data_IF_778984553792
#
_entry.id   IF_778984553792
#
_cell.length_a   1.000
_cell.length_b   1.000
_cell.length_c   1.000
_cell.angle_alpha   90.00
_cell.angle_beta   90.00
_cell.angle_gamma   90.00
#
_symmetry.space_group_name_H-M   'P 1'
#
loop_
_entity.id
_entity.type
_entity.pdbx_description
1 polymer ?
#
# COMPACT_ATOMS: atom_id res chain seq x y z
N UNK A 1 -18.53 21.14 -0.54
CA UNK A 1 -17.67 21.25 0.80
C UNK A 1 -16.78 20.09 0.79
N UNK A 2 -15.59 21.05 0.89
CA UNK A 2 -13.98 19.63 1.02
C UNK A 2 -13.87 19.48 2.03
N UNK A 3 -13.51 18.04 2.24
CA UNK A 3 -13.31 17.34 3.60
C UNK A 3 -11.82 17.73 3.94
N UNK A 4 -11.75 18.41 5.20
CA UNK A 4 -10.49 18.87 5.51
C UNK A 4 -9.76 17.95 5.93
N UNK A 5 -8.85 17.37 5.05
CA UNK A 5 -7.30 17.13 5.92
C UNK A 5 -6.62 18.16 6.84
N UNK A 6 -7.33 19.59 6.78
CA UNK A 6 -6.57 20.54 7.51
C UNK A 6 -6.38 19.70 8.93
N UNK A 7 -5.19 19.56 9.22
CA UNK A 7 -4.41 19.41 10.99
C UNK A 7 -5.21 17.95 11.18
N UNK A 8 -4.94 16.86 10.47
CA UNK A 8 -5.16 15.82 11.16
C UNK A 8 -3.56 15.42 12.36
N UNK A 9 -4.21 15.95 13.30
CA UNK A 9 -3.62 16.16 14.79
C UNK A 9 -3.26 14.57 14.36
N UNK A 10 -2.04 13.62 15.08
CA UNK A 10 -1.63 12.02 15.42
C UNK A 10 -2.86 11.44 15.82
N UNK A 11 -3.34 11.96 17.22
CA UNK A 11 -4.08 11.50 17.40
C UNK A 11 -5.55 11.35 16.51
N UNK A 12 -5.98 12.56 15.90
CA UNK A 12 -7.27 12.23 14.93
C UNK A 12 -6.63 11.32 14.12
N UNK A 13 -5.44 10.88 13.05
CA UNK A 13 -5.01 9.82 12.31
C UNK A 13 -5.34 8.88 12.95
N UNK A 14 -4.97 8.11 14.11
CA UNK A 14 -4.70 7.42 14.81
C UNK A 14 -5.90 6.72 15.36
N UNK A 15 -7.24 7.33 15.91
CA UNK A 15 -8.30 7.23 16.17
C UNK A 15 -9.08 6.73 15.17
N UNK A 16 -8.93 7.65 13.30
CA UNK A 16 -9.39 7.08 12.35
C UNK A 16 -8.92 5.29 11.94
N UNK A 17 -8.05 5.61 12.06
CA UNK A 17 -7.16 4.25 12.00
C UNK A 17 -7.52 2.91 12.64
N UNK A 18 -7.99 3.07 14.04
CA UNK A 18 -8.37 2.32 15.26
C UNK A 18 -9.85 2.18 14.90
N UNK A 19 -10.48 3.36 14.53
CA UNK A 19 -11.75 3.59 14.08
C UNK A 19 -12.27 2.63 12.85
N UNK A 20 -11.63 2.82 11.79
CA UNK A 20 -11.69 1.99 10.59
C UNK A 20 -11.38 0.55 10.68
N UNK A 21 -10.42 -0.61 11.57
CA UNK A 21 -9.97 -0.99 12.00
C UNK A 21 -11.15 -2.02 12.68
N UNK A 22 -11.60 -1.36 13.83
CA UNK A 22 -12.88 -1.53 15.00
C UNK A 22 -13.93 -1.91 13.92
N UNK A 23 -14.14 -0.90 12.81
CA UNK A 23 -15.52 -1.26 11.63
C UNK A 23 -15.69 -2.42 11.11
N UNK A 24 -14.31 -2.81 10.40
CA UNK A 24 -14.14 -3.92 9.83
C UNK A 24 -13.96 -5.21 10.61
N UNK A 25 -13.79 -5.34 12.03
CA UNK A 25 -13.75 -6.39 13.01
C UNK A 25 -15.02 -6.09 13.20
N UNK A 26 -15.87 -4.91 14.16
CA UNK A 26 -17.40 -5.26 13.77
C UNK A 26 -18.12 -5.47 13.23
N UNK A 27 -18.30 -5.31 12.12
CA UNK A 27 -18.86 -5.80 10.87
C UNK A 27 -18.77 -7.05 10.43
N UNK A 28 -17.82 -7.52 10.48
CA UNK A 28 -17.08 -9.19 10.15
C UNK A 28 -17.73 -9.93 11.28
N UNK A 29 -17.58 -9.55 12.17
CA UNK A 29 -18.17 -10.49 13.64
C UNK A 29 -19.54 -10.37 13.67
N UNK A 30 -20.69 -9.00 13.59
CA UNK A 30 -21.77 -9.40 13.25
C UNK A 30 -22.64 -10.20 12.06
N UNK A 31 -21.86 -10.10 11.00
CA UNK A 31 -22.01 -11.04 9.82
C UNK A 31 -21.85 -12.37 10.16
N UNK A 32 -20.47 -12.71 10.65
CA UNK A 32 -20.25 -13.74 11.55
C UNK A 32 -21.32 -14.63 12.25
N UNK A 33 -22.01 -14.00 13.26
CA UNK A 33 -22.54 -14.22 14.24
C UNK A 33 -24.07 -14.33 13.71
N UNK A 34 -24.68 -13.54 12.45
CA UNK A 34 -25.95 -13.78 11.36
C UNK A 34 -25.94 -14.99 10.72
N UNK A 35 -24.45 -15.90 9.97
CA UNK A 35 -24.43 -16.62 9.89
C UNK A 35 -24.48 -17.79 10.46
N UNK A 36 -23.62 -17.97 11.68
CA UNK A 36 -23.59 -19.09 12.39
C UNK A 36 -25.32 -19.00 13.03
N UNK A 37 -25.73 -17.82 12.73
CA UNK A 37 -27.91 -18.36 13.34
C UNK A 37 -28.51 -18.91 12.39
N UNK A 38 -27.98 -18.88 10.91
CA UNK A 38 -28.86 -19.16 10.06
C UNK A 38 -28.56 -20.77 9.15
N UNK A 39 -27.40 -21.18 9.61
CA UNK A 39 -26.35 -22.06 8.49
C UNK A 39 -26.48 -23.48 9.32
N UNK A 40 -26.29 -23.17 10.71
CA UNK A 40 -26.37 -24.43 11.44
C UNK A 40 -25.72 -25.80 11.33
N UNK A 41 -25.01 -25.95 10.16
CA UNK A 41 -24.16 -27.18 9.45
C UNK A 41 -23.51 -27.01 8.83
N UNK A 42 -22.60 -25.51 8.75
CA UNK A 42 -21.65 -25.59 8.49
C UNK A 42 -20.10 -25.56 9.42
N UNK A 43 -18.75 -26.20 9.15
CA UNK A 43 -17.80 -26.49 9.86
C UNK A 43 -16.85 -25.14 10.17
N UNK A 44 -17.51 -24.04 10.31
CA UNK A 44 -16.91 -22.59 10.13
C UNK A 44 -15.41 -22.76 10.73
N UNK A 45 -15.40 -22.73 11.57
CA UNK A 45 -13.99 -23.40 11.91
C UNK A 45 -12.87 -23.91 11.44
N UNK A 46 -12.88 -25.27 10.44
CA UNK A 46 -12.17 -26.15 9.72
C UNK A 46 -11.98 -24.73 8.33
N UNK A 47 -12.90 -24.28 7.98
CA UNK A 47 -12.76 -23.37 6.69
C UNK A 47 -12.01 -22.02 7.62
N UNK A 48 -12.13 -21.87 8.74
CA UNK A 48 -11.49 -20.53 9.84
C UNK A 48 -9.94 -20.99 9.57
N UNK A 49 -9.72 -22.20 9.90
CA UNK A 49 -8.18 -22.61 10.19
C UNK A 49 -7.54 -22.47 8.74
N UNK A 50 -8.12 -23.17 7.80
CA UNK A 50 -7.41 -23.01 6.06
C UNK A 50 -6.92 -21.55 5.97
N UNK A 51 -8.07 -20.98 5.82
CA UNK A 51 -7.55 -19.54 5.64
C UNK A 51 -6.67 -18.91 6.28
N UNK A 52 -6.73 -19.10 7.74
CA UNK A 52 -5.79 -18.23 8.91
C UNK A 52 -4.20 -19.00 8.28
N UNK A 53 -4.08 -20.47 8.33
CA UNK A 53 -3.09 -21.34 7.78
C UNK A 53 -2.26 -21.10 6.53
N UNK A 54 -3.52 -20.49 4.94
CA UNK A 54 -2.72 -20.37 4.17
C UNK A 54 -2.70 -18.70 4.28
N UNK A 55 -3.18 -17.96 4.59
CA UNK A 55 -2.17 -16.47 4.66
C UNK A 55 -1.17 -16.14 5.58
N UNK A 56 -1.17 -17.17 7.00
CA UNK A 56 0.07 -17.29 7.53
C UNK A 56 1.36 -17.41 6.57
N UNK A 57 1.28 -18.77 5.94
CA UNK A 57 2.09 -19.66 4.84
C UNK A 57 2.43 -18.45 3.64
N UNK A 58 1.63 -17.53 2.81
CA UNK A 58 1.62 -16.69 1.61
C UNK A 58 2.63 -15.69 2.67
N UNK A 59 2.00 -14.91 4.09
CA UNK A 59 3.13 -13.78 4.79
C UNK A 59 4.67 -14.71 4.59
N UNK A 60 4.68 -15.71 5.32
CA UNK A 60 6.02 -16.49 5.34
C UNK A 60 6.68 -16.47 4.10
N UNK A 61 6.26 -16.45 3.29
CA UNK A 61 6.86 -16.83 1.81
C UNK A 61 6.68 -15.82 1.17
N UNK A 62 6.43 -14.39 1.23
CA UNK A 62 5.99 -13.65 0.68
C UNK A 62 7.14 -12.62 0.22
N UNK A 63 8.42 -12.64 1.16
CA UNK A 63 9.67 -12.03 0.92
C UNK A 63 10.73 -12.94 -0.21
N UNK A 64 10.44 -14.02 0.00
CA UNK A 64 10.46 -14.80 -1.46
C UNK A 64 10.75 -14.98 -2.77
N UNK A 65 8.91 -14.42 -2.87
CA UNK A 65 7.94 -14.26 -4.24
C UNK A 65 8.80 -12.52 -4.40
N UNK A 66 8.54 -11.74 -3.54
CA UNK A 66 9.14 -10.33 -3.66
C UNK A 66 10.82 -10.25 -4.46
N UNK A 67 11.35 -11.25 -3.89
CA UNK A 67 13.13 -11.13 -4.58
C UNK A 67 13.24 -11.73 -5.62
N UNK A 68 12.58 -13.11 -6.22
CA UNK A 68 11.92 -13.59 -6.95
C UNK A 68 11.61 -12.62 -8.53
N UNK A 69 10.41 -11.91 -8.48
CA UNK A 69 9.93 -11.40 -9.24
C UNK A 69 10.66 -9.71 -9.53
N UNK A 70 11.13 -9.59 -8.22
CA UNK A 70 11.62 -7.79 -8.66
C UNK A 70 13.02 -7.80 -8.58
N UNK A 71 13.58 -9.23 -8.44
CA UNK A 71 14.89 -9.55 -8.62
C UNK A 71 15.70 -8.49 -7.97
N UNK A 72 15.03 -8.64 -6.84
CA UNK A 72 16.29 -8.27 -5.21
C UNK A 72 17.12 -9.05 -4.93
N UNK A 73 18.04 -8.36 -4.65
CA UNK A 73 19.52 -8.74 -4.21
C UNK A 73 19.74 -7.96 -2.89
N UNK A 74 20.44 -8.66 -1.90
CA UNK A 74 21.06 -7.84 -0.85
C UNK A 74 22.27 -6.97 -1.40
N UNK A 75 22.42 -5.57 -0.85
CA UNK A 75 23.15 -4.84 -0.90
C UNK A 75 24.88 -4.94 -0.31
N UNK A 76 25.54 -5.40 -0.28
CA UNK A 76 26.08 -5.26 0.69
C UNK A 76 26.83 -4.07 1.50
N UNK A 77 27.32 -3.84 2.80
CA UNK A 77 27.61 -2.56 3.11
C UNK A 77 29.25 -2.18 2.47
N UNK A 78 30.38 -3.17 1.48
CA UNK A 78 30.77 -2.71 1.20
C UNK A 78 30.91 -1.95 -0.54
N UNK A 79 29.78 -2.08 -0.89
CA UNK A 79 29.23 -1.81 -1.80
C UNK A 79 28.64 -0.66 -2.16
N UNK A 80 27.84 -0.07 -0.92
CA UNK A 80 27.33 1.14 -0.74
C UNK A 80 27.50 1.46 0.74
N UNK A 81 28.72 1.60 1.66
CA UNK A 81 29.12 2.52 2.70
C UNK A 81 28.34 3.56 2.97
N UNK A 82 27.95 4.33 2.10
CA UNK A 82 27.26 5.51 2.73
C UNK A 82 25.46 5.27 3.02
N UNK A 83 25.05 4.13 1.74
CA UNK A 83 23.17 3.90 1.82
C UNK A 83 23.42 3.02 3.53
N UNK A 84 24.13 2.26 3.63
CA UNK A 84 24.12 1.52 5.20
C UNK A 84 24.58 2.61 6.45
N UNK A 85 25.32 3.63 6.49
CA UNK A 85 25.35 4.49 7.35
C UNK A 85 24.05 5.19 7.15
N UNK A 86 23.54 5.67 6.37
CA UNK A 86 22.02 6.45 6.33
C UNK A 86 20.74 5.65 6.60
N UNK A 87 20.51 4.41 6.47
CA UNK A 87 19.32 3.66 7.11
C UNK A 87 20.04 3.59 7.98
N UNK A 88 21.09 2.60 8.91
CA UNK A 88 21.57 2.90 10.46
C UNK A 88 21.26 3.94 11.97
N UNK A 89 21.49 5.12 10.80
CA UNK A 89 21.15 6.49 11.63
C UNK A 89 19.76 6.43 11.75
N UNK A 90 19.01 6.49 10.52
CA UNK A 90 17.84 6.65 10.41
C UNK A 90 16.93 5.67 11.41
N UNK A 91 17.51 4.25 11.58
CA UNK A 91 16.75 2.93 11.96
C UNK A 91 17.26 3.68 13.79
N UNK A 92 18.02 4.47 14.08
CA UNK A 92 18.15 4.42 15.35
C UNK A 92 16.99 5.59 15.75
N UNK A 93 17.33 6.63 14.99
CA UNK A 93 15.99 7.84 15.29
C UNK A 93 14.67 7.06 15.10
N UNK A 94 14.27 6.55 13.97
CA UNK A 94 13.12 5.38 14.17
C UNK A 94 12.98 4.90 15.60
N UNK A 95 14.04 4.51 16.42
CA UNK A 95 14.07 3.22 17.29
C UNK A 95 13.80 1.86 16.87
N UNK A 96 13.97 1.44 15.41
CA UNK A 96 13.45 -0.17 15.28
C UNK A 96 15.22 -0.29 14.66
N UNK A 97 14.89 -2.06 14.78
CA UNK A 97 16.29 -2.43 14.46
C UNK A 97 16.60 -2.45 13.05
N UNK A 98 17.97 -2.32 12.45
CA UNK A 98 18.20 -1.96 11.12
C UNK A 98 17.79 -2.91 10.25
N UNK A 99 16.87 -2.71 9.10
CA UNK A 99 16.66 -3.50 8.14
C UNK A 99 17.57 -4.12 7.59
N UNK A 100 17.35 -5.25 6.31
CA UNK A 100 18.88 -5.62 5.57
C UNK A 100 18.47 -4.65 4.23
N UNK A 101 18.98 -4.24 3.71
CA UNK A 101 19.59 -3.19 2.73
C UNK A 101 19.08 -4.09 1.25
N UNK A 102 18.10 -3.77 0.70
CA UNK A 102 17.94 -4.67 -0.62
C UNK A 102 18.29 -3.80 -2.37
N UNK A 103 19.01 -4.05 -3.17
CA UNK A 103 18.76 -3.44 -3.87
C UNK A 103 17.53 -4.26 -5.03
N UNK A 104 16.60 -3.77 -5.95
CA UNK A 104 16.03 -4.25 -7.00
C UNK A 104 16.79 -3.77 -8.31
N UNK A 105 16.88 -4.71 -9.34
CA UNK A 105 17.45 -3.80 -11.09
C UNK A 105 16.46 -3.40 -11.77
N UNK A 106 15.48 -2.19 -11.64
CA UNK A 106 14.57 -1.93 -11.84
C UNK A 106 14.31 -0.32 -12.21
N UNK A 107 14.26 -0.52 -13.28
CA UNK A 107 14.49 1.73 -13.86
C UNK A 107 13.37 2.43 -13.22
N UNK A 108 12.02 2.00 -12.84
CA UNK A 108 11.25 3.04 -12.46
C UNK A 108 11.32 2.98 -10.54
N UNK A 109 11.75 4.51 -10.65
CA UNK A 109 12.15 4.88 -9.12
C UNK A 109 10.95 4.57 -8.12
N UNK A 110 11.27 3.21 -6.93
CA UNK A 110 11.01 3.47 -5.86
C UNK A 110 11.51 2.64 -5.08
N UNK A 111 10.79 2.77 -3.64
CA UNK A 111 11.35 1.98 -2.79
C UNK A 111 9.94 1.38 -1.69
N UNK A 112 10.40 -0.07 -1.48
CA UNK A 112 9.64 -0.53 -0.60
C UNK A 112 10.04 -1.36 0.83
N UNK A 113 9.61 -1.56 1.61
CA UNK A 113 9.74 -2.01 2.62
C UNK A 113 8.66 -3.42 3.05
N UNK A 114 9.65 -4.60 3.05
CA UNK A 114 9.16 -6.13 3.39
C UNK A 114 9.31 -6.81 4.41
N UNK A 115 9.18 -7.93 4.61
CA UNK A 115 9.79 -8.62 5.39
C UNK A 115 8.22 -9.82 6.26
N UNK A 116 8.84 -10.57 6.60
CA UNK A 116 8.05 -11.81 7.30
C UNK A 116 8.84 -12.35 8.96
N UNK A 117 8.20 -13.06 9.86
CA UNK A 117 9.06 -13.35 10.61
C UNK A 117 10.41 -14.43 10.36
N UNK A 118 10.07 -14.75 9.79
CA UNK A 118 11.12 -16.02 9.07
C UNK A 118 12.51 -15.08 8.72
N UNK A 119 12.38 -14.13 7.69
CA UNK A 119 13.19 -13.45 6.85
C UNK A 119 13.54 -11.98 7.66
N UNK A 120 13.18 -11.62 8.25
CA UNK A 120 13.07 -10.32 9.49
C UNK A 120 12.82 -9.11 8.56
N UNK A 121 12.90 -8.10 9.14
CA UNK A 121 12.72 -6.82 8.02
C UNK A 121 13.86 -6.63 7.06
N UNK A 122 12.92 -5.84 5.60
CA UNK A 122 13.74 -5.75 4.73
C UNK A 122 13.27 -4.19 3.91
N UNK A 123 14.42 -2.88 3.75
CA UNK A 123 14.30 -2.09 2.65
C UNK A 123 14.57 -2.01 1.48
N UNK A 124 13.86 -2.13 0.57
CA UNK A 124 14.40 -2.31 -1.22
C UNK A 124 14.62 -0.97 -1.81
N UNK A 125 15.47 -0.20 -2.28
CA UNK A 125 15.60 0.48 -3.09
C UNK A 125 15.79 -0.07 -4.46
N UNK A 126 15.11 0.90 -5.54
CA UNK A 126 15.24 0.21 -7.06
C UNK A 126 16.67 1.15 -7.57
N UNK A 127 17.17 0.51 -8.80
CA UNK A 127 18.50 1.31 -9.24
C UNK A 127 17.72 2.69 -9.85
N UNK A 128 17.02 2.90 -10.38
CA UNK A 128 15.82 3.84 -10.88
C UNK A 128 15.77 4.93 -9.77
N UNK A 129 15.30 4.10 -8.55
CA UNK A 129 15.15 5.52 -7.29
C UNK A 129 16.77 6.46 -7.36
N UNK A 130 17.85 5.43 -7.38
CA UNK A 130 19.41 5.50 -7.18
C UNK A 130 19.56 7.01 -7.78
N UNK A 131 19.06 6.54 -9.43
CA UNK A 131 19.00 7.39 -10.64
C UNK A 131 18.73 8.81 -10.35
N UNK A 132 17.37 9.02 -10.13
CA UNK A 132 16.41 9.73 -10.02
C UNK A 132 16.59 11.15 -8.90
N UNK A 133 16.84 10.32 -8.25
CA UNK A 133 17.19 10.78 -6.15
C UNK A 133 18.44 11.33 -5.92
N UNK A 134 18.66 12.48 -5.47
CA UNK A 134 19.81 13.16 -4.46
C UNK A 134 19.67 12.01 -3.32
N UNK A 135 20.85 12.36 -2.46
CA UNK A 135 20.93 11.69 -0.60
C UNK A 135 19.98 11.94 -0.08
N UNK A 136 19.69 13.52 -0.27
CA UNK A 136 18.66 13.31 1.09
C UNK A 136 17.24 13.44 0.40
N UNK A 137 16.84 13.19 -0.71
CA UNK A 137 15.57 12.71 -1.01
C UNK A 137 15.60 11.25 -1.19
N UNK A 138 16.68 10.58 -1.14
CA UNK A 138 16.65 8.73 -1.28
C UNK A 138 16.33 8.98 0.86
N UNK A 139 17.04 9.51 1.89
CA UNK A 139 16.99 9.72 2.88
C UNK A 139 15.18 10.03 3.53
N UNK A 140 14.81 10.86 2.78
CA UNK A 140 13.29 10.82 2.68
C UNK A 140 12.59 9.91 2.65
N UNK A 141 12.55 9.23 1.49
CA UNK A 141 12.22 8.00 0.80
C UNK A 141 12.40 6.91 1.67
N UNK A 142 13.54 6.25 1.99
CA UNK A 142 13.86 5.48 2.96
C UNK A 142 13.06 5.62 4.79
N UNK A 143 13.43 6.82 4.61
CA UNK A 143 12.28 7.28 6.38
C UNK A 143 10.96 6.90 6.05
N UNK A 144 10.33 6.86 5.01
CA UNK A 144 8.81 6.66 4.80
C UNK A 144 8.86 5.23 4.91
N UNK A 145 9.57 4.38 4.47
CA UNK A 145 10.07 3.27 4.43
C UNK A 145 9.88 2.77 5.78
N UNK A 146 10.83 2.91 6.73
CA UNK A 146 11.46 2.84 8.06
C UNK A 146 9.63 3.04 8.80
N UNK A 147 8.10 4.24 8.31
CA UNK A 147 7.53 4.39 8.73
C UNK A 147 6.36 3.51 8.81
N UNK A 148 6.89 2.53 8.21
CA UNK A 148 5.72 1.30 7.83
C UNK A 148 6.45 0.54 8.59
N UNK A 149 7.25 0.56 8.48
CA UNK A 149 8.26 -0.67 9.54
C UNK A 149 7.87 -0.81 10.67
N UNK A 150 7.96 0.51 11.50
CA UNK A 150 7.85 1.12 12.88
C UNK A 150 6.58 0.54 12.82
N UNK A 151 5.40 0.90 12.39
CA UNK A 151 3.94 0.74 12.31
C UNK A 151 3.43 -0.68 12.47
N UNK A 152 4.73 -1.66 11.73
CA UNK A 152 4.24 -2.85 11.75
C UNK A 152 3.27 -2.74 10.22
N UNK A 153 3.13 -2.43 9.31
CA UNK A 153 2.07 -2.09 8.50
C UNK A 153 1.86 -3.48 7.41
N UNK A 154 2.96 -4.13 7.32
CA UNK A 154 3.05 -5.41 6.85
C UNK A 154 1.79 -6.34 7.09
N UNK A 155 2.17 -6.51 9.00
CA UNK A 155 1.47 -7.58 9.99
C UNK A 155 0.06 -7.13 10.06
N UNK A 156 -0.44 -5.60 9.79
CA UNK A 156 -1.32 -5.34 10.21
C UNK A 156 -2.44 -5.41 8.93
N UNK A 157 -1.92 -4.90 7.89
CA UNK A 157 -2.62 -4.97 6.47
C UNK A 157 -2.89 -6.64 5.95
N UNK A 158 -1.77 -7.94 6.44
CA UNK A 158 -1.72 -9.29 6.21
C UNK A 158 -3.17 -10.10 7.10
N UNK A 159 -3.69 -9.28 8.09
CA UNK A 159 -4.51 -9.67 9.68
C UNK A 159 -5.52 -9.09 9.19
N UNK A 160 -6.03 -8.01 8.37
CA UNK A 160 -7.04 -7.23 8.16
C UNK A 160 -7.65 -8.20 6.54
N UNK A 161 -7.36 -8.17 5.97
CA UNK A 161 -6.92 -9.01 4.31
C UNK A 161 -7.30 -9.83 4.66
N UNK A 162 -7.40 -11.29 5.85
CA UNK A 162 -8.01 -12.33 6.01
C UNK A 162 -9.47 -12.37 6.29
N UNK A 163 -10.20 -10.94 6.76
CA UNK A 163 -11.32 -10.99 6.77
C UNK A 163 -12.42 -11.36 5.66
N UNK A 164 -11.67 -10.25 4.47
CA UNK A 164 -12.46 -10.40 2.72
C UNK A 164 -12.41 -11.48 2.46
N UNK A 165 -11.30 -12.13 2.35
CA UNK A 165 -10.68 -13.61 1.80
C UNK A 165 -11.84 -14.27 2.32
N UNK A 166 -12.04 -14.69 3.81
CA UNK A 166 -12.85 -15.72 4.46
C UNK A 166 -14.33 -15.48 4.21
N UNK A 167 -14.99 -13.95 4.00
CA UNK A 167 -15.85 -13.83 3.40
C UNK A 167 -16.21 -14.50 2.03
N UNK A 168 -15.62 -13.99 1.16
CA UNK A 168 -15.57 -14.38 -0.33
C UNK A 168 -15.67 -15.89 -0.14
N UNK A 169 -14.53 -16.96 0.24
CA UNK A 169 -14.65 -18.12 -0.12
C UNK A 169 -15.84 -19.02 0.26
N UNK A 170 -16.30 -17.86 1.86
CA UNK A 170 -17.66 -18.85 1.91
C UNK A 170 -19.12 -18.59 0.96
N UNK A 171 -18.89 -17.41 0.20
CA UNK A 171 -19.92 -16.96 -0.71
C UNK A 171 -19.93 -17.52 -1.77
N UNK A 172 -18.37 -17.78 -2.02
CA UNK A 172 -18.16 -18.57 -3.36
C UNK A 172 -18.48 -20.17 -3.10
N UNK A 173 -18.14 -20.44 -2.19
CA UNK A 173 -18.49 -21.58 -1.34
C UNK A 173 -20.20 -22.43 -1.74
N UNK A 174 -20.88 -21.93 -0.83
CA UNK A 174 -22.44 -21.42 -1.41
C UNK A 174 -22.87 -21.43 -2.43
N UNK A 175 -22.31 -20.35 -3.35
CA UNK A 175 -22.78 -20.53 -5.13
C UNK A 175 -22.27 -21.73 -5.05
N UNK A 176 -21.23 -22.17 -5.18
CA UNK A 176 -20.74 -23.59 -5.71
C UNK A 176 -21.72 -24.69 -5.87
N UNK A 177 -22.02 -24.42 -4.22
CA UNK A 177 -22.76 -26.02 -3.44
C UNK A 177 -24.23 -25.98 -4.37
N UNK A 178 -24.50 -24.79 -4.73
CA UNK A 178 -26.01 -24.80 -5.45
C UNK A 178 -26.00 -25.30 -6.73
N UNK A 179 -24.55 -25.09 -7.37
CA UNK A 179 -24.99 -25.16 -8.59
C UNK A 179 -24.25 -26.69 -8.65
N UNK A 180 -23.94 -27.58 -8.05
CA UNK A 180 -23.31 -29.25 -7.67
C UNK A 180 -25.00 -29.79 -7.60
N UNK A 181 -25.65 -29.50 -6.50
CA UNK A 181 -26.86 -29.79 -5.77
C UNK A 181 -27.88 -30.50 -6.75
N UNK A 182 -28.09 -29.83 -8.17
CA UNK A 182 -29.20 -29.85 -8.72
C UNK A 182 -30.23 -29.32 -8.03
N UNK A 183 -31.11 -28.66 -8.76
CA UNK A 183 -32.31 -28.25 -9.05
C UNK A 183 -33.96 -28.66 -7.69
N UNK A 184 -33.12 -29.51 -7.16
CA UNK A 184 -34.33 -30.43 -6.34
C UNK A 184 -34.87 -30.05 -5.01
N UNK A 185 -34.28 -29.41 -4.20
CA UNK A 185 -34.74 -29.43 -2.77
C UNK A 185 -34.18 -27.83 -2.46
N UNK A 186 -33.24 -26.75 -3.31
CA UNK A 186 -33.54 -25.35 -2.68
C UNK A 186 -33.72 -24.05 -3.64
N UNK A 187 -34.49 -23.41 -2.49
CA UNK A 187 -35.56 -22.57 -3.54
C UNK A 187 -34.83 -21.35 -3.88
N UNK A 188 -33.49 -21.69 -4.51
CA UNK A 188 -32.32 -20.67 -4.37
C UNK A 188 -31.74 -19.60 -3.44
N UNK A 189 -31.89 -20.29 -2.18
CA UNK A 189 -31.59 -19.27 -1.15
C UNK A 189 -30.16 -19.29 -0.87
N UNK A 190 -29.63 -20.14 -0.68
CA UNK A 190 -27.76 -20.41 -0.64
C UNK A 190 -26.96 -19.67 -1.74
N UNK A 191 -27.67 -19.87 -2.63
CA UNK A 191 -27.16 -19.14 -4.15
C UNK A 191 -26.77 -17.06 -3.73
N UNK A 192 -28.40 -17.09 -3.45
CA UNK A 192 -28.50 -15.67 -2.96
C UNK A 192 -27.54 -15.11 -1.64
N UNK A 193 -27.83 -15.56 -0.64
CA UNK A 193 -26.72 -15.74 0.30
C UNK A 193 -24.97 -15.60 0.17
N UNK A 194 -24.78 -16.75 -0.89
CA UNK A 194 -23.66 -16.63 -1.23
C UNK A 194 -23.16 -15.43 -1.77
N UNK A 195 -23.75 -15.01 -2.56
CA UNK A 195 -23.91 -13.55 -3.51
C UNK A 195 -23.71 -12.57 -2.74
N UNK A 196 -24.47 -12.38 -1.63
CA UNK A 196 -24.32 -11.32 -0.50
C UNK A 196 -22.79 -11.20 0.55
N UNK A 197 -22.78 -12.05 0.62
CA UNK A 197 -20.84 -12.71 1.10
C UNK A 197 -19.85 -12.25 0.12
N UNK A 198 -20.14 -12.02 -0.76
CA UNK A 198 -19.15 -11.74 -1.88
C UNK A 198 -19.56 -9.91 -2.14
N UNK A 199 -20.52 -9.69 -2.12
CA UNK A 199 -20.77 -8.45 -1.99
C UNK A 199 -20.28 -7.20 -0.68
N UNK A 200 -20.36 -8.39 0.44
CA UNK A 200 -19.90 -7.87 1.88
C UNK A 200 -18.61 -7.70 2.11
N UNK A 201 -17.54 -9.07 1.13
CA UNK A 201 -16.07 -8.98 1.14
C UNK A 201 -15.74 -7.47 0.26
N UNK A 202 -16.47 -7.22 -0.73
CA UNK A 202 -16.08 -6.13 -1.34
C UNK A 202 -16.11 -5.27 -0.68
N UNK A 203 -17.20 -4.46 0.47
CA UNK A 203 -17.13 -3.46 0.80
C UNK A 203 -16.04 -3.26 2.37
N UNK A 204 -15.96 -4.89 2.32
CA UNK A 204 -15.06 -5.06 3.67
C UNK A 204 -13.21 -4.60 2.53
N UNK A 205 -13.41 -4.74 1.30
CA UNK A 205 -12.27 -4.36 0.99
C UNK A 205 -11.82 -3.06 0.33
N UNK A 206 -12.67 -2.45 0.05
CA UNK A 206 -13.23 -0.51 0.37
C UNK A 206 -12.32 -0.10 1.80
N UNK A 207 -12.70 -0.57 2.76
CA UNK A 207 -12.42 -0.33 4.20
C UNK A 207 -10.76 -0.92 4.66
N UNK A 208 -10.23 -1.46 3.86
CA UNK A 208 -9.20 -1.95 3.30
C UNK A 208 -8.54 -1.27 2.73
N UNK A 209 -8.86 -0.84 1.74
CA UNK A 209 -7.74 0.22 1.03
C UNK A 209 -7.91 1.48 1.45
N UNK A 210 -9.34 2.18 2.36
CA UNK A 210 -9.33 3.41 3.11
C UNK A 210 -8.07 3.50 4.00
N UNK A 211 -7.69 2.47 4.58
CA UNK A 211 -6.91 1.73 5.92
C UNK A 211 -5.49 2.10 5.06
N UNK A 212 -5.35 1.57 4.35
CA UNK A 212 -3.81 1.61 3.71
C UNK A 212 -3.70 3.07 3.43
N UNK A 213 -4.24 3.58 2.69
CA UNK A 213 -4.31 5.43 2.17
C UNK A 213 -3.57 5.98 3.76
N UNK A 214 -4.93 5.46 4.93
CA UNK A 214 -4.34 6.26 6.58
C UNK A 214 -2.50 6.61 6.98
N UNK A 215 -2.60 5.13 6.45
CA UNK A 215 -0.79 4.42 6.74
C UNK A 215 0.09 5.14 6.26
N UNK A 216 -0.37 5.24 4.38
CA UNK A 216 0.56 6.25 3.46
C UNK A 216 0.76 7.62 4.82
N UNK A 217 -0.32 8.50 4.95
CA UNK A 217 0.15 9.60 5.54
C UNK A 217 0.88 9.44 7.13
N UNK A 218 0.62 8.21 7.82
CA UNK A 218 1.02 7.93 8.84
C UNK A 218 2.74 7.61 8.70
N UNK A 219 3.14 7.11 7.72
CA UNK A 219 4.56 6.78 7.39
C UNK A 219 4.92 8.45 6.87
N UNK A 220 4.20 9.08 5.89
CA UNK A 220 4.82 10.43 6.04
C UNK A 220 5.42 11.16 6.78
N UNK A 221 4.00 11.34 7.63
CA UNK A 221 4.73 12.12 9.41
C UNK A 221 6.09 12.13 9.91
N UNK A 222 5.80 10.08 9.99
CA UNK A 222 7.07 9.84 10.24
C UNK A 222 8.43 9.92 9.54
N UNK A 223 8.34 10.15 8.99
CA UNK A 223 9.45 10.35 7.62
C UNK A 223 10.34 12.00 8.24
N UNK A 224 8.81 13.12 7.93
CA UNK A 224 9.06 13.99 8.36
C UNK A 224 9.80 14.58 9.83
N UNK A 225 9.28 13.54 10.60
CA UNK A 225 9.77 13.72 12.44
C UNK A 225 10.90 13.49 12.17
N UNK A 226 11.78 12.66 11.85
CA UNK A 226 13.15 11.95 12.02
C UNK A 226 14.04 12.77 10.52
N UNK A 227 13.35 13.38 9.95
CA UNK A 227 14.36 14.40 9.33
C UNK A 227 14.13 15.79 9.38
N UNK A 228 15.27 16.75 9.63
CA UNK A 228 15.31 18.09 8.96
C UNK A 228 14.68 18.41 7.54
N UNK A 229 13.85 19.77 7.31
CA UNK A 229 13.39 19.74 6.09
C UNK A 229 12.59 18.52 5.72
N UNK A 230 12.11 17.57 6.65
CA UNK A 230 11.56 16.08 6.09
C UNK A 230 10.27 16.10 5.23
N UNK A 231 9.80 17.15 5.46
CA UNK A 231 8.06 17.46 5.11
C UNK A 231 8.59 17.80 3.43
N UNK A 232 9.56 18.91 2.90
CA UNK A 232 10.18 19.24 2.13
C UNK A 232 10.78 18.55 0.99
N UNK A 233 11.79 17.52 1.40
CA UNK A 233 12.56 16.79 0.86
C UNK A 233 11.42 15.42 0.29
N UNK A 234 10.70 15.17 1.27
CA UNK A 234 9.68 14.10 1.18
C UNK A 234 8.34 14.72 -0.27
N UNK A 235 8.41 15.83 0.06
CA UNK A 235 7.17 16.40 -1.47
C UNK A 235 7.58 16.90 -2.58
N UNK A 236 9.21 16.80 -2.95
CA UNK A 236 10.26 17.04 -3.83
C UNK A 236 10.66 15.56 -4.22
N UNK A 237 10.71 14.61 -3.72
CA UNK A 237 11.22 12.95 -3.51
C UNK A 237 9.88 12.64 -4.53
N UNK A 238 8.85 12.55 -3.98
CA UNK A 238 7.46 11.92 -4.51
C UNK A 238 7.34 12.77 -5.64
N UNK A 239 7.32 14.06 -6.14
CA UNK A 239 6.93 14.88 -7.22
C UNK A 239 8.28 14.10 -8.50
N UNK A 240 9.33 14.35 -7.80
CA UNK A 240 10.35 13.42 -8.92
C UNK A 240 9.96 11.95 -9.24
N UNK A 241 9.88 11.16 -8.43
CA UNK A 241 9.34 9.99 -8.97
C UNK A 241 8.24 10.03 -9.35
N UNK A 242 7.30 10.90 -9.74
CA UNK A 242 5.98 10.58 -10.65
C UNK A 242 6.36 11.14 -11.33
N UNK A 243 6.94 11.99 -12.09
CA UNK A 243 7.83 12.88 -12.76
C UNK A 243 8.55 11.79 -13.75
N UNK A 244 9.07 11.25 -13.37
CA UNK A 244 10.38 10.26 -13.90
C UNK A 244 9.22 8.74 -14.49
N UNK A 245 8.57 8.45 -13.43
CA UNK A 245 7.47 7.24 -13.77
C UNK A 245 6.95 7.36 -14.96
N UNK A 246 6.49 8.45 -15.12
CA UNK A 246 5.36 9.08 -16.59
C UNK A 246 6.51 9.02 -17.47
N UNK A 247 7.35 9.23 -17.85
CA UNK A 247 8.49 9.78 -18.57
C UNK A 247 8.85 8.01 -18.81
N UNK A 248 9.42 7.26 -18.32
CA UNK A 248 9.42 6.27 -18.53
C UNK A 248 7.99 5.35 -19.03
N UNK A 249 6.98 5.76 -18.86
CA UNK A 249 6.10 4.97 -19.57
C UNK A 249 5.68 5.40 -20.63
N UNK A 250 5.93 6.71 -20.94
CA UNK A 250 5.46 7.71 -22.54
C UNK A 250 6.88 7.12 -23.37
N UNK A 251 8.24 6.86 -23.12
CA UNK A 251 9.31 6.30 -23.52
C UNK A 251 9.34 5.26 -24.60
N UNK A 252 8.40 4.28 -23.89
CA UNK A 252 8.02 2.77 -24.38
C UNK A 252 9.35 1.85 -23.87
N UNK A 253 10.37 2.68 -23.66
CA UNK A 253 11.47 1.48 -22.78
C UNK A 253 11.07 0.29 -21.36
N UNK A 254 9.33 0.47 -21.38
CA UNK A 254 9.17 -0.76 -20.41
C UNK A 254 8.93 -1.47 -21.08
N UNK A 255 8.51 -1.52 -22.54
CA UNK A 255 7.92 -2.59 -23.39
C UNK A 255 8.85 -3.93 -22.88
N UNK A 256 10.28 -3.79 -22.70
CA UNK A 256 11.34 -4.81 -22.61
C UNK A 256 11.40 -5.51 -21.40
N UNK A 257 11.24 -4.63 -20.71
CA UNK A 257 11.50 -5.22 -19.24
C UNK A 257 10.19 -5.17 -18.11
N UNK A 258 9.07 -5.60 -18.86
CA UNK A 258 7.91 -5.59 -18.26
C UNK A 258 7.91 -6.97 -17.23
N UNK A 259 8.40 -7.08 -16.34
CA UNK A 259 7.67 -7.82 -15.36
C UNK A 259 5.92 -7.39 -15.62
N UNK A 260 4.90 -8.41 -15.06
CA UNK A 260 3.50 -8.03 -14.93
C UNK A 260 3.52 -7.09 -13.74
N UNK A 261 3.65 -5.69 -14.03
CA UNK A 261 3.90 -4.69 -13.07
C UNK A 261 2.43 -4.81 -12.50
N UNK A 262 1.19 -5.08 -13.03
CA UNK A 262 0.24 -5.32 -12.56
C UNK A 262 -0.33 -5.73 -10.98
N UNK A 263 -0.08 -6.90 -10.92
CA UNK A 263 0.17 -7.69 -9.45
C UNK A 263 1.15 -7.21 -8.91
N UNK A 264 2.22 -6.00 -8.90
CA UNK A 264 3.06 -5.16 -7.92
C UNK A 264 2.60 -3.78 -7.52
N UNK A 265 1.73 -3.40 -8.14
CA UNK A 265 1.35 -1.82 -7.80
C UNK A 265 1.03 -1.82 -6.57
N UNK A 266 0.86 -2.14 -5.58
CA UNK A 266 0.64 -2.12 -4.07
C UNK A 266 1.94 -1.87 -3.31
N UNK A 267 2.76 -2.29 -4.17
CA UNK A 267 4.42 -2.18 -3.46
C UNK A 267 4.84 -0.87 -3.81
N UNK A 268 4.63 -0.12 -4.54
CA UNK A 268 4.91 1.20 -5.08
C UNK A 268 4.47 2.55 -4.64
N UNK A 269 5.59 3.29 -3.99
CA UNK A 269 5.13 4.59 -3.23
C UNK A 269 4.24 5.27 -3.92
N UNK A 270 3.92 5.57 -5.46
CA UNK A 270 3.35 6.10 -5.93
C UNK A 270 2.58 4.42 -7.40
N UNK A 271 1.49 4.99 -7.28
CA UNK A 271 0.65 3.95 -8.22
C UNK A 271 1.57 4.30 -9.88
N UNK A 272 1.96 3.49 -10.82
CA UNK A 272 2.19 4.01 -11.65
C UNK A 272 1.43 4.22 -12.92
N UNK A 273 0.19 3.83 -12.85
CA UNK A 273 -1.06 3.94 -13.84
C UNK A 273 -1.48 5.99 -13.55
N UNK A 274 -1.76 5.58 -12.71
CA UNK A 274 -1.79 6.80 -11.87
C UNK A 274 -1.17 8.10 -12.49
N UNK A 275 0.36 7.62 -12.56
CA UNK A 275 1.54 8.70 -13.03
C UNK A 275 1.08 9.16 -14.61
N UNK A 276 -0.06 8.22 -15.43
CA UNK A 276 -0.28 8.99 -16.41
C UNK A 276 -1.88 9.60 -16.37
N UNK A 277 -2.09 9.55 -15.36
CA UNK A 277 -3.44 10.60 -15.70
C UNK A 277 -2.96 11.77 -14.92
N UNK A 278 -2.38 11.93 -13.40
CA UNK A 278 -2.03 12.94 -13.05
C UNK A 278 -1.16 14.02 -13.12
N UNK A 279 -0.54 13.60 -14.54
CA UNK A 279 0.83 13.96 -15.56
C UNK A 279 0.34 14.83 -17.10
N UNK A 280 -1.34 14.82 -17.54
CA UNK A 280 -1.16 15.56 -18.59
C UNK A 280 -1.19 17.03 -18.77
N UNK A 281 -0.83 17.67 -17.80
CA UNK A 281 -0.09 18.77 -17.58
C UNK A 281 1.07 19.19 -17.21
N UNK A 282 2.08 17.65 -16.72
CA UNK A 282 3.03 18.04 -16.37
C UNK A 282 4.06 17.94 -17.29
N UNK A 283 3.29 17.75 -18.86
CA UNK A 283 4.41 17.45 -19.71
C UNK A 283 4.88 18.71 -20.32
N UNK A 284 4.19 20.06 -19.93
CA UNK A 284 4.92 21.35 -20.60
C UNK A 284 5.64 21.94 -19.66
N UNK A 285 6.94 20.92 -19.08
CA UNK A 285 7.44 21.51 -17.94
C UNK A 285 8.76 21.01 -17.95
N UNK A 286 9.61 20.34 -18.57
CA UNK A 286 10.76 19.58 -19.07
C UNK A 286 11.83 20.83 -17.91
N UNK A 287 11.53 21.90 -17.97
CA UNK A 287 12.66 22.62 -17.05
C UNK A 287 12.49 23.44 -16.02
N UNK A 288 11.44 23.10 -14.69
CA UNK A 288 10.99 23.80 -14.18
C UNK A 288 11.84 23.52 -12.80
N UNK A 289 12.10 24.29 -11.57
CA UNK A 289 12.87 23.96 -10.74
C UNK A 289 12.04 23.03 -9.34
N UNK A 290 12.42 22.08 -8.75
CA UNK A 290 11.95 21.13 -8.35
C UNK A 290 10.64 21.80 -7.39
N UNK A 291 11.13 22.62 -6.70
CA UNK A 291 9.88 23.77 -6.33
C UNK A 291 8.55 24.14 -6.65
N UNK A 292 8.73 24.83 -7.99
CA UNK A 292 7.91 24.70 -8.57
C UNK A 292 7.31 23.43 -9.21
N UNK A 293 7.48 22.57 -9.83
CA UNK A 293 6.96 21.07 -9.61
C UNK A 293 6.02 21.27 -8.36
N UNK A 294 6.70 21.02 -7.16
CA UNK A 294 5.17 20.74 -5.99
C UNK A 294 3.96 21.59 -5.85
N UNK A 295 4.54 22.71 -6.31
CA UNK A 295 3.62 24.18 -6.47
C UNK A 295 2.52 23.85 -7.18
N UNK A 296 2.76 23.77 -8.12
CA UNK A 296 1.92 23.04 -9.55
C UNK A 296 0.78 22.06 -9.09
N UNK A 297 1.83 20.51 -8.49
CA UNK A 297 1.36 19.56 -8.24
C UNK A 297 0.03 19.58 -7.05
N UNK A 298 0.07 20.60 -6.58
CA UNK A 298 -0.39 21.11 -5.22
C UNK A 298 -1.63 22.23 -5.85
N UNK A 299 -1.53 23.02 -6.35
CA UNK A 299 -2.61 24.02 -6.88
C UNK A 299 -3.50 22.94 -7.64
N UNK A 300 -3.49 22.05 -8.69
CA UNK A 300 -4.46 21.12 -8.87
C UNK A 300 -5.88 21.08 -8.34
N UNK A 301 -6.87 21.29 -9.10
CA UNK A 301 -7.79 21.11 -8.52
C UNK A 301 -8.36 19.13 -8.83
N UNK A 302 -9.01 18.66 -7.55
CA UNK A 302 -8.87 17.46 -7.83
C UNK A 302 -10.53 17.00 -8.05
N UNK A 303 -10.88 16.21 -9.51
CA UNK A 303 -12.41 16.13 -10.23
C UNK A 303 -13.32 14.98 -9.45
N UNK A 304 -13.90 14.72 -9.48
CA UNK A 304 -14.66 13.94 -9.00
C UNK A 304 -14.44 12.29 -9.39
N UNK A 305 -14.02 12.18 -10.57
CA UNK A 305 -13.08 10.96 -11.19
C UNK A 305 -11.63 10.57 -10.41
N UNK A 306 -11.52 11.89 -9.92
CA UNK A 306 -9.77 11.25 -9.35
C UNK A 306 -10.38 11.06 -7.76
N UNK A 307 -11.19 11.33 -7.09
CA UNK A 307 -11.64 10.79 -5.72
C UNK A 307 -11.95 9.26 -6.10
N UNK A 308 -12.68 9.29 -6.76
CA UNK A 308 -13.10 7.60 -7.51
C UNK A 308 -12.19 6.65 -7.83
N UNK A 309 -11.42 7.13 -8.28
CA UNK A 309 -10.58 6.38 -8.56
C UNK A 309 -9.42 5.89 -7.39
N UNK A 310 -9.10 7.51 -6.73
CA UNK A 310 -8.41 7.32 -4.98
C UNK A 310 -9.32 6.18 -4.48
N UNK A 311 -10.40 5.94 -4.09
CA UNK A 311 -11.19 5.26 -3.21
C UNK A 311 -10.94 3.85 -3.68
N UNK A 312 -10.47 3.63 -5.32
CA UNK A 312 -9.83 1.47 -5.21
C UNK A 312 -8.30 2.25 -5.25
N UNK A 313 -7.99 2.58 -4.91
CA UNK A 313 -6.22 2.53 -4.74
C UNK A 313 -6.07 2.93 -3.06
N UNK A 314 -4.53 1.96 -3.00
CA UNK A 314 -3.71 1.40 -1.94
C UNK A 314 -3.48 2.69 -1.09
N UNK A 315 -3.22 3.72 -2.37
CA UNK A 315 -1.89 5.15 -2.08
C UNK A 315 -3.19 6.02 -2.76
N UNK A 316 -3.30 7.06 -1.35
CA UNK A 316 -3.79 8.74 -1.26
C UNK A 316 -3.34 9.16 -2.90
N UNK A 317 -4.19 10.10 -3.71
CA UNK A 317 -4.21 10.97 -4.38
C UNK A 317 -2.40 11.62 -4.02
N UNK A 318 -1.18 11.95 -5.22
CA UNK A 318 -0.31 12.40 -5.03
C UNK A 318 -0.53 13.90 -4.32
N UNK A 319 -1.53 14.43 -5.23
CA UNK A 319 -1.72 15.96 -4.46
C UNK A 319 -2.15 16.42 -3.36
N UNK A 320 -3.09 15.13 -2.79
CA UNK A 320 -3.66 15.33 -1.03
C UNK A 320 -2.20 14.97 -0.48
N UNK A 321 -1.49 14.08 -0.60
CA UNK A 321 -0.07 14.26 -0.09
C UNK A 321 0.60 15.25 0.09
N UNK A 322 0.97 15.57 -1.12
CA UNK A 322 1.58 16.39 -1.17
C UNK A 322 0.76 18.42 0.01
N UNK A 323 -0.07 18.50 -0.47
CA UNK A 323 -0.99 19.26 0.30
C UNK A 323 -0.42 18.79 1.86
N UNK A 324 -1.20 17.48 2.63
CA UNK A 324 -0.66 17.38 3.61
C UNK A 324 0.66 17.47 4.08
N UNK A 325 1.63 17.06 3.42
CA UNK A 325 2.85 17.41 4.25
C UNK A 325 3.45 18.71 3.76
N UNK A 326 2.88 19.42 3.04
CA UNK A 326 2.88 21.19 3.22
C UNK A 326 2.51 21.57 4.41
N UNK A 327 1.83 20.83 5.19
CA UNK A 327 0.75 21.27 6.51
C UNK A 327 1.72 20.86 7.58
N UNK A 328 2.67 20.12 7.39
CA UNK A 328 3.51 19.90 8.16
C UNK A 328 5.23 20.72 8.37
N UNK A 329 5.40 21.29 7.42
CA UNK A 329 6.67 22.09 6.85
C UNK A 329 6.59 23.50 8.03
#
# INVERSE_FOLDING_TARGET
>A
MQPQIRNMNLLKLRLSMVGTLATIIGLSTLVFAIIMSLVGVFDILSLGVVVVVFNLIQWLISPYLIGAIYRVRELSENENPHLHRMIGNLSKKSKISKPKLMLAQISIPNAFAYGSPLTGSHVAVTKGLLDTLNEDEVKAVVGHELGHLKHRDVQIMMVVSFLPALFYYIGFSLMLSNMYRGRRDDNGGSALIGIGFMVFSWILNMFILYLSRLREYYADRHAVSVLNNGAQKLSTSLAKIVKTTRRINETGKSKQQKPNLSAYKALFISDPDRANEDSVELAIMENKSNQNLVRELTSKKLTFADKLLEAFSTHPNIVKRLRALQELS
#
